data_IF_149747890482
#
_entry.id   IF_149747890482
#
_cell.length_a   1.000
_cell.length_b   1.000
_cell.length_c   1.000
_cell.angle_alpha   90.00
_cell.angle_beta   90.00
_cell.angle_gamma   90.00
#
_symmetry.space_group_name_H-M   'P 1'
#
loop_
_entity.id
_entity.type
_entity.pdbx_description
1 polymer ?
#
# COMPACT_ATOMS: atom_id res chain seq x y z
N UNK A 1 -10.34 -9.49 2.56
CA UNK A 1 -11.15 -9.47 3.60
C UNK A 1 -12.80 -9.36 2.62
N UNK A 2 -12.98 -8.19 2.45
CA UNK A 2 -14.48 -8.54 2.38
C UNK A 2 -14.92 -9.43 0.89
N UNK A 3 -14.12 -9.32 -0.31
CA UNK A 3 -14.16 -10.29 -0.90
C UNK A 3 -14.22 -11.89 -0.71
N UNK A 4 -14.00 -12.64 0.40
CA UNK A 4 -13.63 -13.45 1.15
C UNK A 4 -12.44 -14.18 1.44
N UNK A 5 -10.87 -13.46 1.00
CA UNK A 5 -10.24 -13.40 1.19
C UNK A 5 -9.13 -13.41 2.50
N UNK A 6 -8.87 -14.14 2.95
CA UNK A 6 -7.80 -13.91 4.33
C UNK A 6 -6.64 -13.63 3.84
N UNK A 7 -6.55 -12.05 4.15
CA UNK A 7 -5.98 -10.87 4.24
C UNK A 7 -4.87 -10.28 5.22
N UNK A 8 -3.69 -9.76 5.35
CA UNK A 8 -2.69 -9.39 6.38
C UNK A 8 -2.23 -8.36 5.67
N UNK A 9 -2.26 -7.45 6.49
CA UNK A 9 -1.55 -5.78 6.00
C UNK A 9 -0.24 -5.80 6.68
N UNK A 10 0.82 -4.95 5.98
CA UNK A 10 1.73 -4.56 7.04
C UNK A 10 2.47 -3.91 7.10
N UNK A 11 2.53 -3.25 8.14
CA UNK A 11 3.01 -1.57 8.02
C UNK A 11 3.93 -1.44 9.33
N UNK A 12 4.52 -0.08 9.23
CA UNK A 12 5.93 0.05 10.46
C UNK A 12 5.51 1.38 10.86
N UNK A 13 5.23 2.30 10.13
CA UNK A 13 4.45 3.62 10.66
C UNK A 13 3.63 3.72 11.84
N UNK A 14 3.92 4.20 12.78
CA UNK A 14 3.16 4.55 14.28
C UNK A 14 2.20 5.56 13.47
N UNK A 15 2.58 6.41 13.18
CA UNK A 15 1.61 7.71 12.11
C UNK A 15 0.34 6.68 11.49
N UNK A 16 0.54 5.73 10.54
CA UNK A 16 -0.54 5.12 9.88
C UNK A 16 -0.77 4.01 11.15
N UNK A 17 -0.09 3.62 11.98
CA UNK A 17 -0.64 2.29 12.70
C UNK A 17 -2.03 2.70 13.90
N UNK A 18 -2.03 3.80 14.30
CA UNK A 18 -2.48 4.42 15.16
C UNK A 18 -4.02 4.89 14.47
N UNK A 19 -3.56 5.43 13.43
CA UNK A 19 -4.66 5.94 12.25
C UNK A 19 -5.43 4.69 11.90
N UNK A 20 -4.89 3.60 11.86
CA UNK A 20 -5.89 2.38 10.80
C UNK A 20 -6.41 1.88 12.17
N UNK A 21 -5.63 2.25 13.46
CA UNK A 21 -6.23 0.81 14.43
C UNK A 21 -7.73 1.57 15.09
N UNK A 22 -7.17 3.02 14.86
CA UNK A 22 -8.77 4.08 15.40
C UNK A 22 -9.95 4.19 14.18
N UNK A 23 -9.63 4.03 13.39
CA UNK A 23 -10.28 3.51 11.93
C UNK A 23 -11.41 2.27 12.21
N UNK A 24 -10.17 1.17 12.37
CA UNK A 24 -10.58 -0.12 12.09
C UNK A 24 -11.66 -0.56 13.34
N UNK A 25 -10.82 0.04 14.53
CA UNK A 25 -12.00 -0.36 16.04
C UNK A 25 -12.33 0.32 16.44
N UNK A 26 -12.17 1.33 16.14
CA UNK A 26 -13.06 2.83 17.19
C UNK A 26 -14.39 3.41 16.21
N UNK A 27 -14.32 3.09 15.10
CA UNK A 27 -15.24 3.45 14.79
C UNK A 27 -16.91 2.87 14.26
N UNK A 28 -17.96 3.46 14.66
CA UNK A 28 -19.08 2.50 15.07
C UNK A 28 -20.35 3.25 13.50
N UNK A 29 -19.66 4.20 12.78
CA UNK A 29 -20.56 4.64 11.60
C UNK A 29 -20.15 5.32 10.63
N UNK A 30 -20.73 5.16 9.85
CA UNK A 30 -20.38 5.91 8.36
C UNK A 30 -20.68 7.34 8.49
N UNK A 31 -19.76 8.11 7.99
CA UNK A 31 -19.33 9.35 8.12
C UNK A 31 -19.24 10.37 9.76
N UNK A 32 -18.44 9.19 10.24
CA UNK A 32 -18.45 9.56 11.92
C UNK A 32 -17.58 10.62 12.35
N UNK A 33 -16.77 10.96 11.42
CA UNK A 33 -15.94 11.89 11.59
C UNK A 33 -15.82 12.66 10.79
N UNK A 34 -15.39 14.52 11.04
CA UNK A 34 -14.80 15.44 10.09
C UNK A 34 -13.69 15.84 10.01
N UNK A 35 -12.69 15.90 8.97
CA UNK A 35 -11.29 16.22 8.71
C UNK A 35 -11.68 17.12 7.79
N UNK A 36 -10.30 18.05 8.22
CA UNK A 36 -10.05 19.44 7.23
C UNK A 36 -8.41 18.94 6.65
N UNK A 37 -8.11 18.12 5.60
CA UNK A 37 -7.14 17.33 4.86
C UNK A 37 -6.03 18.75 4.32
N UNK A 38 -6.93 19.60 4.00
CA UNK A 38 -6.14 20.72 3.47
C UNK A 38 -5.63 21.55 3.63
N UNK A 39 -6.44 22.04 4.77
CA UNK A 39 -5.86 23.84 5.57
C UNK A 39 -4.26 24.07 5.75
N UNK A 40 -3.22 22.97 5.52
CA UNK A 40 -2.10 22.99 5.47
C UNK A 40 -1.49 23.64 3.99
N UNK A 41 -2.58 23.81 3.51
CA UNK A 41 -1.88 24.20 2.03
C UNK A 41 -2.37 25.42 1.21
N UNK A 42 -1.59 26.54 1.47
CA UNK A 42 -2.06 27.95 1.30
C UNK A 42 -1.55 28.27 -0.48
N UNK A 43 -0.76 27.41 -0.92
CA UNK A 43 -0.90 27.74 -2.22
C UNK A 43 -1.76 26.63 -3.10
N UNK A 44 -1.63 27.63 -4.66
CA UNK A 44 -2.83 26.78 -5.62
C UNK A 44 -3.80 26.29 -4.86
N UNK A 45 -4.73 27.29 -3.68
CA UNK A 45 -6.18 27.12 -3.60
C UNK A 45 -7.40 27.82 -4.59
N UNK A 46 -8.15 27.60 -5.09
CA UNK A 46 -8.72 27.99 -6.08
C UNK A 46 -9.73 29.28 -4.87
N UNK A 47 -9.95 28.83 -3.72
CA UNK A 47 -10.88 29.77 -2.98
C UNK A 47 -10.43 29.06 -1.35
N UNK A 48 -10.76 29.77 -0.63
CA UNK A 48 -10.52 29.30 1.14
C UNK A 48 -11.64 28.40 0.95
N UNK A 49 -13.49 28.18 0.52
CA UNK A 49 -13.91 27.09 0.88
C UNK A 49 -13.21 26.05 0.04
N UNK A 50 -12.69 26.00 -0.74
CA UNK A 50 -11.69 24.60 -0.89
C UNK A 50 -10.78 23.97 0.21
N UNK A 51 -9.67 25.21 0.30
CA UNK A 51 -9.09 25.00 1.46
C UNK A 51 -9.71 24.52 3.02
N UNK A 52 -10.91 24.92 3.67
CA UNK A 52 -11.30 24.74 4.42
C UNK A 52 -12.31 23.72 4.35
N UNK A 53 -12.62 23.20 3.44
CA UNK A 53 -13.36 21.93 2.94
C UNK A 53 -13.51 20.50 4.18
N UNK A 54 -14.00 20.38 4.25
CA UNK A 54 -14.34 19.25 5.57
C UNK A 54 -15.05 18.12 4.96
N UNK A 55 -14.26 16.68 5.32
CA UNK A 55 -14.30 15.82 4.71
C UNK A 55 -14.79 14.67 5.75
N UNK A 56 -16.01 13.90 5.66
CA UNK A 56 -16.31 13.15 6.47
C UNK A 56 -15.81 11.67 6.24
N UNK A 57 -15.16 11.20 7.24
CA UNK A 57 -15.03 9.30 6.75
C UNK A 57 -15.39 8.73 8.25
N UNK A 58 -15.60 7.11 8.05
CA UNK A 58 -15.56 6.19 6.86
C UNK A 58 -16.50 6.46 6.14
N UNK A 59 -16.09 6.28 4.62
CA UNK A 59 -17.29 6.13 4.02
C UNK A 59 -17.87 4.67 3.55
N UNK A 60 -17.07 3.43 4.50
CA UNK A 60 -18.15 2.39 4.65
C UNK A 60 -17.37 2.24 6.09
N UNK A 61 -18.21 1.22 6.85
CA UNK A 61 -18.18 1.04 8.31
C UNK A 61 -17.03 -0.41 8.42
N UNK A 62 -15.95 -0.48 8.28
CA UNK A 62 -14.87 -1.21 8.72
C UNK A 62 -15.52 -2.71 8.95
N UNK A 63 -16.01 -2.17 10.61
CA UNK A 63 -16.86 -3.95 11.44
C UNK A 63 -17.63 -4.28 10.54
N UNK A 64 -18.36 -4.27 8.89
CA UNK A 64 -19.25 -4.71 7.97
C UNK A 64 -18.55 -6.11 7.37
N UNK A 65 -17.31 -6.23 7.58
CA UNK A 65 -16.64 -7.02 7.19
C UNK A 65 -17.46 -8.14 7.50
N UNK A 66 -18.19 -8.54 8.73
CA UNK A 66 -18.73 -9.81 9.01
C UNK A 66 -19.98 -9.65 8.32
N UNK A 67 -20.98 -8.65 8.05
CA UNK A 67 -22.68 -9.04 8.32
C UNK A 67 -22.83 -9.39 6.93
N UNK A 68 -22.08 -9.81 6.08
CA UNK A 68 -22.20 -10.83 5.04
C UNK A 68 -22.01 -12.44 5.51
N UNK A 69 -21.43 -12.69 6.31
CA UNK A 69 -21.28 -14.14 6.94
C UNK A 69 -21.85 -15.38 6.89
N UNK A 70 -22.54 -16.00 6.82
CA UNK A 70 -23.88 -17.51 7.04
C UNK A 70 -23.55 -17.72 7.79
N UNK A 71 -24.33 -18.27 8.87
CA UNK A 71 -24.07 -19.06 10.13
C UNK A 71 -23.91 -20.02 9.86
N UNK A 72 -22.30 -20.17 10.53
CA UNK A 72 -22.01 -21.51 10.40
C UNK A 72 -20.29 -21.55 9.85
N UNK A 73 -19.96 -20.33 8.72
CA UNK A 73 -19.33 -19.98 8.05
C UNK A 73 -18.29 -19.31 9.01
N UNK A 74 -16.83 -19.68 8.35
CA UNK A 74 -16.00 -18.39 9.22
C UNK A 74 -15.98 -17.46 8.58
N UNK A 75 -15.46 -16.07 9.42
CA UNK A 75 -15.72 -14.95 8.53
C UNK A 75 -14.31 -14.74 8.00
N UNK A 76 -14.19 -13.70 6.56
CA UNK A 76 -12.97 -13.49 6.56
C UNK A 76 -12.18 -12.91 7.46
N UNK A 77 -11.20 -13.42 7.49
CA UNK A 77 -9.98 -12.91 8.26
C UNK A 77 -9.34 -11.71 8.01
N UNK A 78 -9.12 -10.44 8.19
CA UNK A 78 -8.60 -9.32 8.41
C UNK A 78 -7.42 -9.38 9.31
N UNK A 79 -5.84 -8.91 9.67
CA UNK A 79 -5.24 -8.88 10.27
C UNK A 79 -4.07 -7.86 9.71
N UNK A 80 -3.67 -7.21 10.70
CA UNK A 80 -2.54 -6.02 10.72
C UNK A 80 -1.13 -6.56 11.25
N UNK A 81 -0.57 -6.32 10.95
CA UNK A 81 1.79 -7.05 11.30
C UNK A 81 2.10 -5.08 11.65
N UNK A 82 2.34 -4.90 13.19
CA UNK A 82 3.01 -4.03 12.69
C UNK A 82 4.68 -4.42 12.92
N UNK A 83 5.47 -3.60 12.31
CA UNK A 83 6.85 -3.76 11.91
C UNK A 83 7.16 -3.40 10.41
N UNK A 84 8.93 -3.56 10.20
CA UNK A 84 9.33 -3.32 9.37
C UNK A 84 9.08 -4.59 7.99
N UNK A 85 8.82 -4.35 7.06
CA UNK A 85 8.48 -5.74 6.06
C UNK A 85 9.77 -6.67 5.87
N UNK A 86 10.94 -6.31 6.00
CA UNK A 86 12.49 -7.15 5.95
C UNK A 86 12.67 -7.69 7.00
N UNK A 87 12.34 -7.08 8.48
CA UNK A 87 11.87 -7.69 9.67
C UNK A 87 11.33 -8.78 9.46
N UNK A 88 9.88 -8.37 9.40
CA UNK A 88 8.75 -9.13 9.66
C UNK A 88 8.65 -10.61 9.03
N UNK A 89 8.93 -10.40 7.65
CA UNK A 89 9.09 -11.31 6.68
C UNK A 89 10.11 -11.79 5.72
N UNK A 90 11.52 -11.15 6.52
CA UNK A 90 12.37 -11.78 5.87
C UNK A 90 13.16 -12.75 6.45
N UNK A 91 14.14 -13.52 5.73
CA UNK A 91 14.41 -14.77 6.35
C UNK A 91 14.85 -14.76 8.06
N UNK A 92 13.98 -15.97 8.68
CA UNK A 92 14.77 -16.07 10.07
C UNK A 92 15.88 -16.43 10.54
N UNK A 93 16.83 -15.62 11.40
CA UNK A 93 18.44 -15.67 11.74
C UNK A 93 18.09 -16.50 13.00
N UNK A 94 19.43 -17.16 13.18
CA UNK A 94 19.58 -18.07 14.19
C UNK A 94 19.24 -17.88 15.22
N UNK A 95 17.98 -18.39 16.39
CA UNK A 95 17.26 -17.78 17.46
C UNK A 95 16.44 -17.16 17.12
N UNK A 96 15.56 -17.01 16.29
CA UNK A 96 14.66 -16.22 16.10
C UNK A 96 13.38 -17.47 16.26
N UNK A 97 12.53 -16.93 17.38
CA UNK A 97 11.12 -18.07 17.68
C UNK A 97 10.02 -17.98 16.57
N UNK A 98 10.27 -16.78 15.77
CA UNK A 98 9.01 -16.47 14.99
C UNK A 98 8.67 -17.83 14.16
N UNK A 99 7.38 -18.10 13.37
CA UNK A 99 6.99 -18.92 13.02
C UNK A 99 8.06 -18.68 10.88
N UNK A 100 8.23 -19.42 10.60
CA UNK A 100 8.75 -19.22 8.94
C UNK A 100 7.93 -18.76 8.31
N UNK A 101 7.42 -17.94 7.57
CA UNK A 101 6.10 -17.45 6.31
C UNK A 101 7.31 -18.14 4.97
N UNK A 102 8.14 -18.53 4.74
CA UNK A 102 8.26 -18.77 3.17
C UNK A 102 7.33 -19.62 2.66
N UNK A 103 7.07 -19.74 1.88
CA UNK A 103 6.06 -20.80 0.60
C UNK A 103 4.50 -20.76 1.44
N UNK A 104 3.49 -19.69 1.79
CA UNK A 104 2.71 -19.93 2.62
C UNK A 104 1.86 -18.66 2.14
N UNK A 105 2.38 -17.90 1.32
CA UNK A 105 0.92 -17.08 0.64
C UNK A 105 0.40 -17.21 -0.57
N UNK A 106 -0.57 -17.08 -1.12
CA UNK A 106 -1.15 -17.38 -2.07
C UNK A 106 -0.79 -16.04 -3.03
N UNK A 107 -0.79 -14.89 -2.53
CA UNK A 107 -0.96 -13.52 -3.53
C UNK A 107 -0.33 -12.73 -2.32
N UNK A 108 0.91 -11.73 -2.74
CA UNK A 108 1.30 -10.23 -2.17
C UNK A 108 1.14 -9.39 -3.31
N UNK A 109 0.15 -8.48 -2.64
CA UNK A 109 0.11 -7.37 -3.18
C UNK A 109 0.78 -6.06 -3.05
N UNK A 110 1.46 -5.22 -3.94
CA UNK A 110 2.24 -3.88 -3.44
C UNK A 110 1.70 -2.50 -4.29
N UNK A 111 0.73 -1.72 -3.37
CA UNK A 111 0.94 -0.66 -3.73
C UNK A 111 1.40 0.71 -3.43
N UNK A 112 1.88 1.70 -4.20
CA UNK A 112 3.02 2.62 -3.89
C UNK A 112 3.60 2.31 -2.71
N UNK A 113 4.51 1.26 -2.73
CA UNK A 113 5.52 0.45 -1.93
C UNK A 113 6.24 0.18 -2.35
N UNK A 114 7.01 -0.46 -3.46
CA UNK A 114 8.18 -0.80 -3.17
C UNK A 114 9.16 -0.22 -3.45
N UNK A 115 9.01 1.34 -3.87
CA UNK A 115 9.47 2.15 -4.00
C UNK A 115 10.28 2.54 -2.79
N UNK A 116 10.06 2.07 -1.55
CA UNK A 116 9.86 2.91 -0.08
C UNK A 116 11.06 1.92 0.11
N UNK A 117 11.88 0.86 -0.25
CA UNK A 117 12.76 0.32 -0.28
C UNK A 117 14.35 0.46 -0.17
N UNK A 118 15.08 0.71 0.94
CA UNK A 118 16.32 0.72 0.80
C UNK A 118 17.39 -0.03 -0.23
N UNK A 119 16.94 -0.85 -0.60
CA UNK A 119 17.72 -2.00 -1.53
C UNK A 119 16.45 -2.88 -1.55
N UNK A 120 15.67 -2.78 -3.30
CA UNK A 120 14.60 -3.35 -3.96
C UNK A 120 14.74 -4.86 -3.79
N UNK A 121 16.51 -5.15 -4.18
CA UNK A 121 16.91 -6.69 -4.23
C UNK A 121 16.33 -7.43 -3.02
N UNK A 122 16.28 -6.94 -1.58
CA UNK A 122 15.80 -7.52 -0.70
C UNK A 122 14.41 -8.00 -0.76
N UNK A 123 13.14 -6.64 -1.05
CA UNK A 123 12.39 -6.70 -1.27
C UNK A 123 11.74 -7.78 -1.98
N UNK A 124 12.00 -7.77 -3.46
CA UNK A 124 11.73 -8.93 -4.62
C UNK A 124 12.10 -10.26 -3.78
N UNK A 125 13.70 -10.70 -3.60
CA UNK A 125 13.60 -11.78 -2.80
C UNK A 125 12.70 -12.60 -1.19
N UNK A 126 12.14 -11.43 -1.17
CA UNK A 126 11.40 -11.37 0.53
C UNK A 126 10.11 -12.22 -0.04
N UNK A 127 9.80 -11.40 -1.16
CA UNK A 127 8.04 -10.95 -1.62
C UNK A 127 8.47 -12.56 -2.77
N UNK A 128 9.18 -13.02 -3.45
CA UNK A 128 9.53 -14.28 -3.37
C UNK A 128 9.22 -15.52 -2.95
N UNK A 129 10.17 -15.52 -1.82
CA UNK A 129 10.13 -16.37 -0.77
C UNK A 129 9.20 -16.72 0.11
N UNK A 130 7.85 -15.33 0.27
CA UNK A 130 6.41 -15.40 1.12
C UNK A 130 6.08 -16.18 0.22
N UNK A 131 5.70 -16.31 -0.95
CA UNK A 131 5.02 -17.07 -2.19
C UNK A 131 5.00 -18.60 -2.19
N UNK A 132 3.56 -18.98 -2.14
CA UNK A 132 3.89 -20.43 -2.60
C UNK A 132 4.07 -21.36 -4.11
N UNK A 133 4.23 -22.11 -4.30
CA UNK A 133 4.96 -22.37 -5.72
C UNK A 133 3.44 -22.37 -6.35
N UNK A 134 3.59 -21.04 -7.33
CA UNK A 134 2.82 -20.94 -8.09
C UNK A 134 1.64 -19.57 -7.92
N UNK A 135 1.71 -18.84 -6.65
CA UNK A 135 1.89 -18.13 -5.67
C UNK A 135 1.64 -16.34 -6.88
N UNK A 136 1.22 -15.61 -6.25
CA UNK A 136 0.84 -14.31 -7.39
C UNK A 136 1.71 -12.89 -6.67
N UNK A 137 2.52 -12.31 -6.94
CA UNK A 137 2.51 -11.21 -6.77
C UNK A 137 2.16 -10.18 -7.58
N UNK A 138 1.66 -8.75 -7.28
CA UNK A 138 0.63 -7.62 -8.22
C UNK A 138 1.37 -6.96 -7.58
N UNK A 139 2.16 -5.82 -8.19
CA UNK A 139 1.99 -4.77 -8.17
C UNK A 139 1.44 -3.02 -8.86
N UNK A 140 1.40 -2.34 -8.47
CA UNK A 140 0.64 -1.13 -8.94
C UNK A 140 1.41 0.33 -7.87
N UNK A 141 2.89 1.30 -8.58
CA UNK A 141 2.87 2.42 -8.24
C UNK A 141 4.33 2.70 -9.29
N UNK A 142 4.70 4.00 -8.44
CA UNK A 142 5.80 5.02 -9.16
C UNK A 142 7.15 4.01 -8.78
N UNK A 143 8.27 4.62 -9.37
CA UNK A 143 9.25 4.38 -8.57
C UNK A 143 10.16 5.69 -7.81
N UNK A 144 9.08 6.04 -7.10
CA UNK A 144 9.60 7.55 -6.44
C UNK A 144 10.70 7.20 -4.95
N UNK A 145 11.55 6.52 -5.30
CA UNK A 145 12.94 6.08 -4.77
C UNK A 145 12.95 7.18 -3.63
N UNK A 146 11.79 6.58 -1.93
CA UNK A 146 11.67 7.07 -0.88
C UNK A 146 13.22 7.97 -0.02
N UNK A 147 14.14 7.30 -0.46
CA UNK A 147 15.96 7.80 0.05
C UNK A 147 16.61 8.45 -1.17
N UNK A 148 16.14 8.74 -2.16
CA UNK A 148 16.69 9.47 -3.16
C UNK A 148 17.46 10.60 -2.46
N UNK A 149 18.54 11.09 -2.54
CA UNK A 149 19.36 11.90 -2.15
C UNK A 149 19.21 12.44 -0.85
N UNK A 150 18.96 11.55 0.38
CA UNK A 150 19.15 11.25 1.46
C UNK A 150 20.69 11.93 2.20
N UNK A 151 20.60 12.64 2.88
CA UNK A 151 21.40 12.99 3.45
C UNK A 151 22.37 12.37 4.78
N UNK A 152 21.28 11.69 5.19
CA UNK A 152 21.91 10.56 6.22
C UNK A 152 23.04 9.79 5.65
N UNK A 153 24.16 9.52 6.08
CA UNK A 153 25.35 8.66 5.55
C UNK A 153 24.65 6.84 5.39
N UNK A 154 23.78 7.08 6.57
CA UNK A 154 23.01 5.32 6.58
C UNK A 154 22.27 4.89 5.96
N UNK A 155 21.62 6.06 5.09
CA UNK A 155 20.83 6.17 4.34
C UNK A 155 21.20 5.31 2.84
N UNK A 156 21.55 4.05 2.74
CA UNK A 156 21.64 3.68 1.16
C UNK A 156 20.25 3.14 0.45
N UNK A 157 20.68 3.76 -0.71
CA UNK A 157 19.13 4.00 -1.59
C UNK A 157 20.00 3.35 -2.64
N UNK A 158 18.92 1.62 -3.44
CA UNK A 158 19.43 1.13 -4.78
C UNK A 158 18.25 1.77 -5.81
N UNK A 159 18.47 2.45 -6.67
CA UNK A 159 17.69 3.21 -7.25
C UNK A 159 17.27 2.38 -9.12
N UNK A 160 16.73 1.74 -9.51
CA UNK A 160 16.79 0.71 -10.55
C UNK A 160 15.54 1.59 -11.54
N UNK A 161 15.89 1.68 -12.31
CA UNK A 161 14.52 1.57 -13.20
C UNK A 161 13.45 0.83 -13.94
N UNK A 162 12.38 1.03 -14.21
CA UNK A 162 11.55 0.25 -14.34
C UNK A 162 11.93 -1.21 -14.67
N UNK A 163 12.81 -1.03 -16.34
CA UNK A 163 13.26 -1.88 -17.28
C UNK A 163 14.06 -3.02 -16.40
N UNK A 164 14.64 -2.28 -15.30
CA UNK A 164 15.82 -3.44 -14.14
C UNK A 164 14.81 -3.81 -13.32
N UNK A 165 14.11 -2.90 -12.47
CA UNK A 165 13.00 -3.87 -11.43
C UNK A 165 12.70 -5.03 -12.22
N UNK A 166 11.66 -4.72 -13.64
CA UNK A 166 11.26 -6.48 -13.98
C UNK A 166 12.36 -7.17 -14.28
N UNK A 167 13.76 -6.71 -14.68
CA UNK A 167 14.85 -7.60 -15.30
C UNK A 167 15.20 -8.57 -13.79
N UNK A 168 15.54 -7.40 -12.98
CA UNK A 168 15.77 -8.07 -11.74
C UNK A 168 14.50 -9.47 -10.96
N UNK A 169 13.34 -8.87 -11.32
CA UNK A 169 12.12 -9.67 -10.47
C UNK A 169 12.18 -10.85 -11.14
N UNK A 170 12.65 -11.03 -12.92
CA UNK A 170 12.86 -12.27 -13.84
C UNK A 170 13.97 -13.03 -13.34
N UNK A 171 15.25 -12.42 -13.02
CA UNK A 171 16.27 -13.20 -12.45
C UNK A 171 15.75 -13.99 -10.77
N UNK A 172 15.22 -13.06 -10.01
CA UNK A 172 14.90 -13.90 -8.71
C UNK A 172 13.99 -14.45 -8.92
N UNK A 173 12.88 -14.98 -9.81
CA UNK A 173 12.81 -16.43 -9.98
C UNK A 173 10.60 -15.94 -10.84
N UNK A 174 10.57 -14.94 -10.97
CA UNK A 174 9.25 -14.43 -10.95
C UNK A 174 9.02 -14.70 -12.79
N UNK A 175 7.54 -14.72 -13.05
CA UNK A 175 7.10 -14.52 -14.53
C UNK A 175 6.37 -13.69 -14.74
N UNK A 176 6.74 -12.40 -15.09
CA UNK A 176 5.93 -11.14 -15.30
C UNK A 176 5.32 -11.32 -16.49
N UNK A 177 4.31 -10.38 -16.12
CA UNK A 177 2.98 -10.57 -16.95
C UNK A 177 1.90 -9.41 -16.73
N UNK A 178 1.29 -8.93 -18.26
CA UNK A 178 -0.05 -8.09 -17.85
C UNK A 178 0.52 -6.59 -17.40
N UNK A 179 2.13 -6.74 -18.13
CA UNK A 179 2.26 -5.37 -17.96
C UNK A 179 1.78 -3.80 -18.31
N UNK A 180 1.11 -2.86 -17.26
CA UNK A 180 1.17 -1.83 -18.21
C UNK A 180 1.17 -0.40 -17.49
N UNK A 181 1.15 0.64 -18.17
CA UNK A 181 1.09 1.96 -17.25
C UNK A 181 -0.89 2.54 -17.00
N UNK A 182 -0.53 3.23 -15.07
CA UNK A 182 -1.41 3.32 -14.80
C UNK A 182 -1.80 4.77 -14.20
N UNK A 183 -2.30 5.51 -14.91
CA UNK A 183 -2.60 7.37 -14.28
C UNK A 183 -3.35 7.43 -12.97
N UNK A 184 -2.13 7.43 -11.79
CA UNK A 184 -2.95 7.24 -10.33
C UNK A 184 -2.78 8.60 -9.65
N UNK A 185 -3.26 9.17 -8.89
CA UNK A 185 -2.81 10.31 -7.63
C UNK A 185 -2.88 9.98 -6.37
N UNK A 186 -1.98 10.20 -5.48
CA UNK A 186 -1.96 10.27 -3.96
C UNK A 186 -2.27 11.57 -2.94
N UNK A 187 -3.29 11.63 -2.52
CA UNK A 187 -3.97 11.95 -1.24
C UNK A 187 -3.91 13.53 -1.67
N UNK A 188 -4.07 13.87 -3.11
CA UNK A 188 -4.07 14.67 -4.08
C UNK A 188 -6.16 15.44 -3.68
N UNK A 189 -6.21 16.81 -4.27
CA UNK A 189 -7.22 17.39 -3.71
C UNK A 189 -7.73 18.02 -5.17
N UNK A 190 -8.00 16.99 -6.11
CA UNK A 190 -8.00 17.09 -7.73
C UNK A 190 -9.93 17.87 -7.53
N UNK A 191 -9.52 19.76 -8.31
CA UNK A 191 -10.49 19.99 -8.53
C UNK A 191 -10.84 20.06 -10.47
N UNK A 192 -11.62 19.62 -10.60
CA UNK A 192 -12.71 20.07 -12.57
C UNK A 192 -12.07 18.61 -12.98
N UNK A 193 -12.95 17.76 -12.15
CA UNK A 193 -12.81 16.10 -13.31
C UNK A 193 -13.38 15.30 -12.50
N UNK A 194 -13.95 15.01 -11.22
CA UNK A 194 -14.44 14.26 -10.54
C UNK A 194 -15.44 14.18 -10.75
N UNK A 195 -16.44 12.61 -10.29
CA UNK A 195 -17.65 12.85 -10.70
C UNK A 195 -18.42 14.20 -9.59
N UNK A 196 -17.79 14.61 -9.19
CA UNK A 196 -18.68 16.01 -8.11
C UNK A 196 -18.51 16.99 -9.17
N UNK A 197 -17.67 17.35 -9.95
CA UNK A 197 -17.79 19.09 -10.20
C UNK A 197 -17.26 20.10 -9.53
N UNK A 198 -16.75 19.67 -8.23
CA UNK A 198 -16.20 20.58 -7.21
C UNK A 198 -14.62 21.39 -7.67
N UNK A 199 -14.45 22.54 -7.18
CA UNK A 199 -13.13 23.01 -7.18
C UNK A 199 -12.25 22.50 -6.29
N UNK A 200 -11.24 22.55 -6.48
CA UNK A 200 -10.16 21.75 -5.73
C UNK A 200 -8.52 22.52 -6.13
N UNK A 201 -7.08 21.90 -5.75
CA UNK A 201 -5.88 22.92 -6.03
C UNK A 201 -6.24 23.00 -7.66
N UNK A 202 -5.45 23.82 -7.71
CA UNK A 202 -5.06 24.30 -9.25
C UNK A 202 -3.59 23.44 -9.84
N UNK A 203 -2.60 22.88 -8.57
CA UNK A 203 -1.64 21.92 -8.58
C UNK A 203 -2.09 20.94 -8.48
N UNK A 204 -1.66 19.65 -9.38
CA UNK A 204 -2.18 18.12 -9.48
C UNK A 204 -0.72 17.35 -9.79
N UNK A 205 -0.54 16.43 -8.57
CA UNK A 205 0.66 15.67 -8.98
C UNK A 205 0.14 13.80 -9.56
N UNK A 206 0.18 13.68 -10.70
CA UNK A 206 -0.23 12.35 -11.15
C UNK A 206 1.11 11.51 -11.28
N UNK A 207 0.85 10.39 -11.05
CA UNK A 207 2.17 9.59 -11.56
C UNK A 207 0.90 8.34 -12.52
N UNK A 208 2.23 8.16 -13.32
CA UNK A 208 2.09 7.16 -14.41
C UNK A 208 2.89 5.89 -13.47
N UNK A 209 1.64 5.19 -12.82
CA UNK A 209 2.05 4.18 -12.11
C UNK A 209 2.07 2.50 -13.04
N UNK A 210 2.77 2.40 -12.95
CA UNK A 210 3.34 1.03 -13.57
C UNK A 210 2.81 -0.48 -12.51
N UNK A 211 1.66 -1.06 -13.32
CA UNK A 211 1.55 -2.41 -13.55
C UNK A 211 1.29 -3.50 -13.62
N UNK A 212 2.13 -4.64 -12.98
CA UNK A 212 1.99 -6.13 -13.32
C UNK A 212 1.73 -7.13 -12.90
N UNK A 213 1.06 -8.43 -13.28
CA UNK A 213 1.84 -9.44 -11.76
C UNK A 213 2.56 -10.17 -12.64
N UNK A 214 3.02 -10.86 -11.66
CA UNK A 214 4.11 -12.07 -11.62
C UNK A 214 4.34 -13.63 -11.06
N UNK A 215 4.25 -14.50 -11.24
CA UNK A 215 3.98 -15.59 -10.60
C UNK A 215 5.33 -16.31 -10.42
N UNK A 216 5.07 -16.81 -9.20
CA UNK A 216 6.89 -17.58 -8.64
C UNK A 216 6.84 -18.52 -9.59
N UNK A 217 8.14 -18.95 -10.38
CA UNK A 217 8.26 -20.02 -11.13
C UNK A 217 9.12 -21.08 -9.85
#
# INVERSE_FOLDING_TARGET
AYLGYSCQGNEFSHYMLLSAFYMLNRTSSVNQHTIHPYIHSFSNMQSNDVMLRGFQIPDVLPSSLHDDVAEGDEPPAFSLVAGDFEEIYGKLKEGDEREPQQGQWDAVLTCFFIDTARNIVNYLEIIHGLLAPGGVWINLGPLLWHFENSSTPSDTSIELSLDEVVTLAEKVGFDVSERRMVDATYVDMIGGGGKDGKEGSMLSHVYRAAYWTATKK
#
